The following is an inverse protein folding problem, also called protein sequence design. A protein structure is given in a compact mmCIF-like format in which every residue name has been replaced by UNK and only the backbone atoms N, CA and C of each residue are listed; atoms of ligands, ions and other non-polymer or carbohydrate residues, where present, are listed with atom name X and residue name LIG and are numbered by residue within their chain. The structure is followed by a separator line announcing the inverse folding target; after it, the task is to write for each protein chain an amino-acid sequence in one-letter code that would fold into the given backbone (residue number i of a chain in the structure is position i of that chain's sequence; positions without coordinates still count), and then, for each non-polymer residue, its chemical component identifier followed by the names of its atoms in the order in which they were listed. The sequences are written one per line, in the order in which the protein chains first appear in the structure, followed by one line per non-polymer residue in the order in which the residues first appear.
data_IF_018344649672
#
_entry.id   IF_018344649672
#
_cell.length_a   1.000
_cell.length_b   1.000
_cell.length_c   1.000
_cell.angle_alpha   90.00
_cell.angle_beta   90.00
_cell.angle_gamma   90.00
#
_symmetry.space_group_name_H-M   'P 1'
#
loop_
_entity.id
_entity.type
_entity.pdbx_description
1 polymer ?
#
# COMPACT_ATOMS: atom_id res chain seq x y z
N UNK A 1 -18.45 2.46 -10.87
CA UNK A 1 -18.99 2.77 -12.05
C UNK A 1 -18.84 1.01 -12.57
N UNK A 2 -19.50 0.22 -13.77
CA UNK A 2 -19.19 -1.17 -14.06
C UNK A 2 -17.44 -1.07 -14.01
N UNK A 3 -17.33 -0.09 -15.04
CA UNK A 3 -15.70 -0.10 -15.47
C UNK A 3 -14.70 -0.35 -14.05
N UNK A 4 -15.32 -0.35 -12.91
CA UNK A 4 -14.40 -0.63 -11.52
C UNK A 4 -14.77 -1.92 -11.07
N UNK A 5 -15.12 -2.90 -11.48
CA UNK A 5 -15.41 -4.10 -10.92
C UNK A 5 -14.39 -5.18 -11.76
N UNK A 6 -14.35 -5.73 -10.87
CA UNK A 6 -13.03 -6.90 -11.30
C UNK A 6 -13.66 -7.75 -11.52
N UNK A 7 -12.76 -8.82 -12.47
CA UNK A 7 -13.24 -10.36 -12.45
C UNK A 7 -13.08 -11.34 -11.26
N UNK A 8 -14.18 -12.64 -11.60
CA UNK A 8 -14.01 -13.18 -9.89
C UNK A 8 -13.07 -14.06 -9.93
N UNK A 9 -12.09 -14.74 -8.90
CA UNK A 9 -11.05 -15.25 -8.96
C UNK A 9 -10.67 -16.11 -9.65
N UNK A 10 -11.09 -16.78 -10.21
CA UNK A 10 -11.59 -18.32 -10.72
C UNK A 10 -10.96 -17.96 -12.52
N UNK A 11 -11.23 -16.47 -12.83
CA UNK A 11 -11.25 -15.96 -14.15
C UNK A 11 -9.84 -15.70 -14.32
N UNK A 12 -9.52 -14.85 -12.83
CA UNK A 12 -8.01 -14.54 -12.62
C UNK A 12 -7.00 -15.79 -12.77
N UNK A 13 -7.35 -16.51 -11.92
CA UNK A 13 -6.36 -17.44 -11.64
C UNK A 13 -6.09 -17.97 -13.20
N UNK A 14 -7.27 -18.41 -13.91
CA UNK A 14 -6.88 -19.21 -15.31
C UNK A 14 -6.02 -18.38 -16.12
N UNK A 15 -5.94 -16.94 -16.16
CA UNK A 15 -5.08 -16.19 -16.99
C UNK A 15 -3.55 -16.04 -16.84
N UNK A 16 -2.76 -16.65 -17.61
CA UNK A 16 -1.06 -16.68 -17.39
C UNK A 16 -0.72 -15.42 -16.85
N UNK A 17 -1.36 -14.44 -17.46
CA UNK A 17 -0.64 -12.82 -16.51
C UNK A 17 -0.74 -12.65 -15.17
N UNK A 18 -1.97 -13.38 -14.29
CA UNK A 18 -1.89 -13.34 -12.76
C UNK A 18 -1.76 -14.78 -12.40
N UNK A 19 -0.97 -15.63 -12.74
CA UNK A 19 -0.47 -16.61 -12.43
C UNK A 19 0.76 -16.95 -11.21
N UNK A 20 1.34 -15.72 -11.50
CA UNK A 20 2.48 -15.19 -10.41
C UNK A 20 1.73 -14.83 -9.08
N UNK A 21 0.82 -14.14 -9.30
CA UNK A 21 0.47 -13.42 -7.80
C UNK A 21 -0.46 -13.90 -7.04
N UNK A 22 -0.17 -14.14 -5.35
CA UNK A 22 -0.73 -14.90 -4.57
C UNK A 22 -2.03 -14.32 -4.54
N UNK A 23 -3.58 -14.87 -5.45
CA UNK A 23 -5.37 -15.01 -5.02
C UNK A 23 -5.80 -15.20 -3.79
N UNK A 24 -5.11 -15.94 -3.15
CA UNK A 24 -5.52 -16.81 -1.70
C UNK A 24 -6.58 -15.74 -1.34
N UNK A 25 -6.38 -14.37 -0.94
CA UNK A 25 -7.34 -13.49 0.03
C UNK A 25 -8.23 -13.15 -0.77
N UNK A 26 -8.68 -12.93 -2.04
CA UNK A 26 -9.67 -12.60 -3.00
C UNK A 26 -10.51 -13.94 -2.16
N UNK A 27 -11.96 -13.24 -1.33
CA UNK A 27 -12.97 -13.91 -1.27
C UNK A 27 -14.03 -14.20 -2.20
N UNK A 28 -14.80 -15.15 -2.45
CA UNK A 28 -15.42 -15.34 -3.73
C UNK A 28 -16.60 -14.01 -3.56
N UNK A 29 -16.96 -13.33 -2.82
CA UNK A 29 -18.02 -12.40 -3.04
C UNK A 29 -16.71 -10.39 -3.24
N UNK A 30 -15.87 -10.56 -3.33
CA UNK A 30 -15.12 -9.33 -3.52
C UNK A 30 -15.32 -8.59 -4.70
N UNK A 31 -16.08 -8.63 -5.43
CA UNK A 31 -16.58 -8.08 -7.16
C UNK A 31 -18.08 -7.26 -6.33
N UNK A 32 -18.30 -7.91 -5.02
CA UNK A 32 -19.86 -7.77 -4.64
C UNK A 32 -20.68 -6.46 -4.85
N UNK A 33 -19.68 -5.37 -4.22
CA UNK A 33 -19.49 -3.95 -3.91
C UNK A 33 -20.76 -3.98 -3.01
N UNK A 34 -20.78 -4.96 -1.66
CA UNK A 34 -22.02 -5.42 -0.37
C UNK A 34 -20.71 -5.21 0.48
N UNK A 35 -21.57 -4.92 1.91
CA UNK A 35 -20.81 -5.23 3.01
C UNK A 35 -19.42 -4.69 3.36
N UNK A 36 -18.83 -5.46 3.26
CA UNK A 36 -16.73 -5.26 3.51
C UNK A 36 -16.66 -4.49 2.09
N UNK A 37 -16.90 -5.21 1.29
CA UNK A 37 -16.81 -4.25 -0.25
C UNK A 37 -17.46 -3.75 -0.49
N UNK A 38 -18.34 -2.91 -0.02
CA UNK A 38 -19.26 -1.44 0.02
C UNK A 38 -18.32 -0.30 0.02
N UNK A 39 -19.09 0.51 -1.32
CA UNK A 39 -17.96 2.29 -1.15
C UNK A 39 -18.62 3.07 -0.60
N UNK A 40 -19.20 2.53 0.52
CA UNK A 40 -19.28 3.38 1.92
C UNK A 40 -18.16 4.41 2.40
N UNK A 41 -18.79 5.39 3.26
CA UNK A 41 -17.59 5.78 4.26
C UNK A 41 -16.90 4.56 5.36
N UNK A 42 -18.44 3.75 5.77
CA UNK A 42 -18.24 3.48 7.01
C UNK A 42 -17.16 2.11 6.57
N UNK A 43 -17.80 1.33 5.55
CA UNK A 43 -17.22 0.01 4.85
C UNK A 43 -15.52 0.32 4.24
N UNK A 44 -15.49 1.64 3.18
CA UNK A 44 -14.08 1.97 3.42
C UNK A 44 -13.00 2.09 4.58
N UNK A 45 -13.53 2.80 5.42
CA UNK A 45 -12.93 2.92 6.83
C UNK A 45 -12.86 1.97 7.83
N UNK A 46 -13.73 0.52 7.18
CA UNK A 46 -13.20 -0.51 8.05
C UNK A 46 -12.72 -1.47 7.02
N UNK A 47 -12.27 -1.26 5.97
CA UNK A 47 -11.42 -2.14 4.94
C UNK A 47 -9.89 -1.21 5.51
N UNK A 48 -9.69 0.25 5.57
CA UNK A 48 -8.41 0.91 5.50
C UNK A 48 -7.97 0.44 7.04
N UNK A 49 -9.23 0.28 8.11
CA UNK A 49 -8.27 -0.32 9.16
C UNK A 49 -7.72 -1.47 8.96
N UNK A 50 -8.68 -2.88 8.43
CA UNK A 50 -8.33 -3.67 8.08
C UNK A 50 -6.85 -4.31 7.68
N UNK A 51 -6.70 -3.23 6.24
CA UNK A 51 -5.70 -3.35 5.62
C UNK A 51 -4.21 -2.82 6.73
N UNK A 52 -4.24 -1.95 7.52
CA UNK A 52 -3.44 -1.87 8.61
C UNK A 52 -3.28 -2.88 9.47
N UNK A 53 -3.75 -3.49 9.90
CA UNK A 53 -3.73 -4.39 10.88
C UNK A 53 -3.07 -5.58 9.93
N UNK A 54 -3.49 -6.12 8.83
CA UNK A 54 -2.81 -6.87 7.63
C UNK A 54 -1.68 -6.58 7.51
N UNK A 55 -1.49 -5.25 7.37
CA UNK A 55 0.36 -4.98 7.35
C UNK A 55 0.96 -4.95 8.01
N UNK A 56 0.39 -4.87 9.29
CA UNK A 56 1.45 -4.87 10.76
C UNK A 56 1.73 -6.05 11.10
N UNK A 57 1.17 -7.52 10.60
CA UNK A 57 1.08 -8.72 11.04
C UNK A 57 2.09 -9.22 9.70
N UNK A 58 2.65 -8.55 8.95
CA UNK A 58 3.51 -8.77 8.11
C UNK A 58 4.66 -9.42 8.40
N UNK A 59 5.78 -10.43 7.62
CA UNK A 59 7.18 -10.27 8.17
C UNK A 59 7.77 -9.64 7.44
N UNK A 60 7.31 -9.29 6.44
CA UNK A 60 8.54 -8.45 5.84
C UNK A 60 8.71 -7.19 6.31
N UNK A 61 9.68 -6.66 6.03
CA UNK A 61 10.17 -5.04 6.44
C UNK A 61 9.89 -3.69 5.91
N UNK A 62 9.69 -4.36 4.63
CA UNK A 62 9.02 -3.24 3.85
C UNK A 62 8.15 -3.95 2.43
N UNK A 63 7.19 -2.78 2.68
CA UNK A 63 6.31 -3.28 2.06
C UNK A 63 5.19 -2.48 0.82
N UNK A 64 5.13 -2.80 -0.34
CA UNK A 64 4.48 -1.46 -1.30
C UNK A 64 3.16 -2.22 -1.49
N UNK A 65 2.45 -1.01 -1.20
CA UNK A 65 0.87 -0.94 -1.10
C UNK A 65 0.16 0.05 -2.19
N UNK A 66 -0.21 -1.03 -3.33
CA UNK A 66 -0.71 -0.32 -4.84
C UNK A 66 -2.19 0.40 -4.45
N UNK A 67 -2.71 1.62 -4.60
CA UNK A 67 -4.13 1.49 -4.62
C UNK A 67 -4.64 3.08 -4.78
N UNK A 68 -5.93 3.28 -5.24
CA UNK A 68 -6.46 4.62 -5.40
C UNK A 68 -6.13 5.29 -4.60
N UNK A 69 -5.85 6.40 -5.36
CA UNK A 69 -5.92 7.83 -4.14
C UNK A 69 -6.89 7.93 -3.08
N UNK A 70 -8.62 7.78 -3.36
CA UNK A 70 -9.55 7.66 -2.55
C UNK A 70 -9.39 6.68 -1.33
N UNK A 71 -8.89 5.80 -1.40
CA UNK A 71 -8.74 4.51 -0.24
C UNK A 71 -7.22 4.70 0.34
N UNK A 72 -6.28 5.72 -0.44
CA UNK A 72 -5.08 6.06 -0.07
C UNK A 72 -5.31 6.61 1.39
N UNK A 73 -6.29 7.92 1.01
CA UNK A 73 -6.29 9.41 2.00
C UNK A 73 -7.01 8.21 3.30
N UNK A 74 -7.99 7.29 3.58
CA UNK A 74 -8.33 6.43 4.61
C UNK A 74 -7.52 5.49 5.13
N UNK A 75 -6.15 5.11 4.38
CA UNK A 75 -5.58 3.73 4.78
C UNK A 75 -4.38 4.90 5.34
N UNK A 76 -4.41 5.91 5.11
CA UNK A 76 -3.30 6.96 5.59
C UNK A 76 -3.99 8.09 6.50
N UNK A 77 -4.89 7.60 7.11
CA UNK A 77 -6.16 8.84 7.96
C UNK A 77 -6.04 10.57 7.70
N UNK A 78 -5.66 10.51 6.50
CA UNK A 78 -5.30 12.36 5.86
C UNK A 78 -6.45 12.33 5.05
N UNK A 79 -7.63 12.53 5.14
CA UNK A 79 -9.07 12.86 4.31
C UNK A 79 -8.57 14.14 3.53
N UNK A 80 -7.84 15.14 3.77
CA UNK A 80 -7.31 16.69 2.54
C UNK A 80 -6.37 16.27 1.90
N UNK A 81 -5.82 14.68 2.19
CA UNK A 81 -4.52 14.56 1.20
C UNK A 81 -5.10 14.55 -0.29
N UNK A 82 -4.42 14.98 -0.99
CA UNK A 82 -4.31 14.97 -2.65
C UNK A 82 -3.45 13.61 -2.97
N UNK A 83 -3.60 12.95 -3.69
CA UNK A 83 -2.56 11.56 -4.09
C UNK A 83 -2.55 11.82 -5.76
N UNK A 84 -1.42 12.15 -6.41
CA UNK A 84 -1.37 12.73 -7.72
C UNK A 84 -1.29 10.99 -8.51
N UNK A 85 -1.28 10.93 -9.59
CA UNK A 85 -1.50 9.82 -10.25
C UNK A 85 0.00 8.91 -10.12
N UNK A 86 0.09 7.33 -10.21
CA UNK A 86 1.58 7.09 -9.93
C UNK A 86 2.58 7.51 -8.38
N UNK A 87 2.05 8.72 -8.11
CA UNK A 87 2.78 9.31 -6.44
C UNK A 87 2.83 8.25 -5.27
N UNK A 88 4.17 8.21 -4.75
CA UNK A 88 4.54 7.17 -4.11
C UNK A 88 4.99 8.34 -2.64
N UNK A 89 4.33 7.80 -1.39
CA UNK A 89 4.55 7.86 -0.46
C UNK A 89 5.54 7.05 0.62
N UNK A 90 6.09 7.86 1.70
CA UNK A 90 7.00 6.73 2.27
C UNK A 90 5.43 6.71 3.82
N UNK A 91 5.74 5.52 4.80
CA UNK A 91 4.83 5.56 6.07
C UNK A 91 6.09 3.91 6.79
N UNK A 92 5.29 4.82 7.95
CA UNK A 92 5.70 3.87 9.45
C UNK A 92 4.50 3.87 9.84
N UNK A 93 4.52 2.43 10.72
CA UNK A 93 4.17 2.09 11.78
C UNK A 93 3.90 3.06 13.32
N UNK A 94 3.13 3.44 13.26
CA UNK A 94 3.35 4.80 14.90
C UNK A 94 3.53 3.46 16.35
N UNK A 95 4.44 3.84 17.14
CA UNK A 95 4.63 3.39 18.14
C UNK A 95 3.18 2.40 19.08
N UNK A 96 2.29 3.67 19.14
CA UNK A 96 1.02 3.23 19.51
C UNK A 96 0.36 2.04 18.68
N UNK A 97 0.72 1.90 17.47
CA UNK A 97 0.26 0.60 16.64
C UNK A 97 0.10 -0.87 16.92
N UNK A 98 0.95 -0.91 18.11
CA UNK A 98 1.70 -1.93 18.75
C UNK A 98 -0.23 -2.13 19.60
N UNK A 99 -0.75 -1.39 20.05
CA UNK A 99 -1.35 -1.69 21.18
C UNK A 99 -2.77 -0.63 20.81
N UNK A 100 -3.29 -0.51 20.05
CA UNK A 100 -4.49 -0.53 19.11
C UNK A 100 -5.11 -0.97 18.18
N UNK A 101 -6.28 -1.21 18.00
CA UNK A 101 -6.82 -2.18 16.68
C UNK A 101 -6.68 -1.17 15.44
N UNK A 102 -6.42 0.33 15.94
CA UNK A 102 -6.65 1.55 14.65
C UNK A 102 -5.29 1.01 13.85
N UNK A 103 -4.35 0.73 14.23
CA UNK A 103 -2.83 0.34 13.70
C UNK A 103 -2.22 1.67 13.33
N UNK A 104 -2.32 2.98 13.88
CA UNK A 104 -2.36 4.04 13.02
C UNK A 104 -0.47 4.09 12.49
N UNK A 105 -0.86 4.65 11.11
CA UNK A 105 0.50 4.46 10.38
C UNK A 105 0.96 6.46 10.17
N UNK A 106 1.88 6.73 10.01
CA UNK A 106 2.67 8.16 10.21
C UNK A 106 3.69 7.96 9.18
N UNK A 107 3.57 9.60 8.53
CA UNK A 107 4.56 9.95 7.29
C UNK A 107 5.63 9.59 7.68
N UNK A 108 6.91 9.52 6.83
CA UNK A 108 8.21 9.39 6.90
C UNK A 108 8.51 10.50 6.18
N UNK A 109 8.84 11.56 6.27
CA UNK A 109 9.92 12.21 5.76
C UNK A 109 11.33 11.83 5.29
N UNK A 110 11.25 11.15 4.47
CA UNK A 110 12.37 10.76 3.47
C UNK A 110 13.22 11.97 3.29
N UNK A 111 14.21 11.97 4.16
CA UNK A 111 15.09 12.72 4.43
C UNK A 111 16.25 11.86 3.40
N UNK A 112 16.88 12.52 2.29
CA UNK A 112 17.87 11.56 1.40
C UNK A 112 19.19 12.05 2.31
N UNK A 113 19.64 10.88 3.28
CA UNK A 113 20.69 10.98 3.04
C UNK A 113 21.35 11.08 1.78
N UNK A 114 22.50 12.08 1.44
CA UNK A 114 23.16 11.99 -0.30
C UNK A 114 23.94 10.85 -0.20
N UNK A 115 23.93 10.35 -1.14
CA UNK A 115 24.00 9.19 -1.73
C UNK A 115 25.93 8.22 -0.96
N UNK A 116 26.14 7.71 -1.34
CA UNK A 116 27.01 6.91 -0.48
C UNK A 116 28.35 7.97 -0.22
N UNK A 117 28.20 8.22 -1.29
CA UNK A 117 29.63 9.58 -1.74
C UNK A 117 29.44 11.07 -0.75
N UNK A 118 28.59 10.86 0.22
CA UNK A 118 28.52 11.83 1.19
C UNK A 118 27.43 13.17 0.52
N UNK A 119 27.30 12.92 -0.41
CA UNK A 119 26.68 14.22 -0.81
C UNK A 119 24.84 14.47 -0.09
N UNK A 120 24.98 15.67 -0.24
CA UNK A 120 24.03 16.30 0.76
C UNK A 120 22.51 16.26 0.45
N UNK A 121 21.92 15.58 1.56
CA UNK A 121 20.33 15.45 1.84
C UNK A 121 19.80 16.80 1.64
N UNK A 122 18.62 16.25 0.96
CA UNK A 122 17.61 17.24 0.69
C UNK A 122 16.32 16.47 1.40
N UNK A 123 15.72 17.38 2.58
CA UNK A 123 14.57 17.02 2.54
C UNK A 123 13.25 17.90 1.70
N UNK A 124 12.40 17.25 1.46
CA UNK A 124 11.21 17.37 1.18
C UNK A 124 10.39 16.39 -0.02
N UNK A 125 9.16 16.92 -0.31
CA UNK A 125 8.65 15.96 -1.19
C UNK A 125 9.34 15.91 -2.35
N UNK A 126 9.68 14.49 -2.52
CA UNK A 126 10.37 13.88 -3.63
C UNK A 126 9.79 13.62 -5.07
N UNK A 127 10.31 13.89 -6.05
CA UNK A 127 9.61 13.03 -7.60
C UNK A 127 10.21 12.25 -7.90
N UNK A 128 9.19 11.77 -8.59
CA UNK A 128 8.62 10.33 -8.90
C UNK A 128 9.96 9.49 -9.26
N UNK A 129 10.65 10.20 -9.94
CA UNK A 129 11.90 9.36 -10.26
C UNK A 129 12.92 8.71 -9.46
N UNK A 130 13.25 9.79 -8.47
CA UNK A 130 14.04 9.13 -6.91
C UNK A 130 13.56 8.04 -6.03
N UNK A 131 12.16 8.02 -5.93
CA UNK A 131 11.42 7.15 -5.59
C UNK A 131 11.60 5.73 -6.13
N UNK A 132 10.69 5.87 -7.46
CA UNK A 132 11.07 4.72 -8.15
C UNK A 132 12.46 3.92 -8.10
N UNK A 133 13.63 4.96 -8.34
CA UNK A 133 14.78 4.00 -8.48
C UNK A 133 15.05 3.70 -6.85
N UNK A 134 14.75 3.91 -6.01
CA UNK A 134 14.58 3.16 -4.49
C UNK A 134 13.82 2.35 -4.14
N UNK A 135 12.41 2.45 -4.93
CA UNK A 135 11.77 1.12 -4.42
C UNK A 135 11.99 -0.31 -5.59
N UNK A 136 12.92 0.26 -6.46
CA UNK A 136 13.73 -0.98 -7.58
C UNK A 136 14.76 -1.61 -6.89
N UNK A 137 15.27 -0.43 -5.83
CA UNK A 137 16.38 -0.95 -5.14
C UNK A 137 16.47 -2.11 -4.30
N UNK A 138 15.22 -1.77 -3.43
CA UNK A 138 14.54 -2.61 -2.29
C UNK A 138 14.45 -3.68 -2.73
N UNK A 139 13.59 -4.15 -3.88
CA UNK A 139 13.49 -5.07 -4.81
C UNK A 139 14.76 -5.71 -5.21
N UNK A 140 15.59 -5.30 -5.63
CA UNK A 140 16.75 -6.39 -5.81
C UNK A 140 17.87 -6.66 -5.21
N UNK A 141 17.64 -5.91 -3.79
CA UNK A 141 17.79 -6.31 -2.56
C UNK A 141 17.23 -7.32 -1.55
N UNK A 142 16.32 -7.69 -1.60
CA UNK A 142 15.49 -9.27 -1.44
C UNK A 142 16.35 -10.42 -1.40
N UNK A 143 17.44 -11.23 -0.73
CA UNK A 143 17.54 -12.15 -0.70
C UNK A 143 17.14 -12.91 -1.10
N UNK A 144 16.93 -13.53 -2.19
CA UNK A 144 16.14 -14.79 -2.50
C UNK A 144 17.30 -15.80 -2.29
N UNK A 145 16.95 -16.45 -0.82
CA UNK A 145 17.12 -17.19 0.03
C UNK A 145 16.10 -18.13 0.66
N UNK A 146 15.66 -18.86 -0.46
CA UNK A 146 14.95 -20.50 0.12
C UNK A 146 15.25 -21.36 -0.68
#
# INVERSE_FOLDING_TARGET
MPCDTGSARDVLESQPDFAKYDLSSLTPDWTSKRGFYAADPVSLDARAQWVRQFLRERPEQHIAVVAHGDFLRRLTDDPMSYWGNAEVRAFQFAPSSVATDACPIVHVEVIEKGDWNGEKVVSGTQNLSTMEARVKQMYVQSPTDF
#
